data_IF_732724520811
#
_entry.id   IF_732724520811
#
_cell.length_a   1.000
_cell.length_b   1.000
_cell.length_c   1.000
_cell.angle_alpha   90.00
_cell.angle_beta   90.00
_cell.angle_gamma   90.00
#
_symmetry.space_group_name_H-M   'P 1'
#
loop_
_entity.id
_entity.type
_entity.pdbx_description
1 polymer ?
#
# COMPACT_ATOMS: atom_id res chain seq x y z
N UNK A 1 -9.11 -10.66 -5.89
CA UNK A 1 -8.02 -10.48 -6.06
C UNK A 1 -7.01 -10.07 -5.33
N UNK A 2 -5.91 -9.58 -5.25
CA UNK A 2 -4.55 -9.49 -4.45
C UNK A 2 -3.63 -8.39 -5.19
N UNK A 3 -2.93 -6.73 -4.43
CA UNK A 3 -2.94 -5.68 -5.57
C UNK A 3 -1.07 -6.33 -6.00
N UNK A 4 -0.83 -5.86 -6.74
CA UNK A 4 0.45 -6.03 -7.27
C UNK A 4 1.52 -5.07 -5.91
N UNK A 5 2.40 -5.96 -5.79
CA UNK A 5 3.15 -4.92 -4.49
C UNK A 5 4.77 -5.95 -4.94
N UNK A 6 5.54 -5.02 -4.40
CA UNK A 6 7.28 -5.58 -4.40
C UNK A 6 7.93 -5.34 -2.79
N UNK A 7 8.39 -6.18 -2.47
CA UNK A 7 9.28 -5.98 -0.78
C UNK A 7 10.72 -5.67 -0.75
N UNK A 8 10.63 -4.91 -0.02
CA UNK A 8 11.95 -4.81 0.26
C UNK A 8 12.79 -4.70 1.60
N UNK A 9 14.06 -5.40 1.61
CA UNK A 9 14.02 -5.69 3.48
C UNK A 9 12.96 -6.90 4.13
N UNK A 10 13.73 -7.37 5.20
CA UNK A 10 12.93 -8.06 6.11
C UNK A 10 13.19 -7.83 7.64
N UNK A 11 11.59 -7.43 8.29
CA UNK A 11 12.07 -6.86 9.60
C UNK A 11 10.53 -6.85 10.07
N UNK A 12 10.36 -7.20 11.34
CA UNK A 12 9.08 -6.64 11.32
C UNK A 12 8.72 -5.43 12.09
N UNK A 13 9.21 -4.15 11.59
CA UNK A 13 8.67 -3.26 11.34
C UNK A 13 8.44 -2.93 9.83
N UNK A 14 7.02 -2.77 9.76
CA UNK A 14 6.71 -3.12 8.38
C UNK A 14 6.42 -2.01 8.27
N UNK A 15 6.54 -0.85 6.76
CA UNK A 15 5.66 0.10 6.29
C UNK A 15 5.35 -0.32 4.53
N UNK A 16 4.35 0.17 4.44
CA UNK A 16 3.17 0.01 3.05
C UNK A 16 3.29 1.59 2.63
N UNK A 17 3.49 1.42 1.42
CA UNK A 17 3.76 2.86 0.94
C UNK A 17 2.89 3.02 -0.45
N UNK A 18 1.72 3.94 -0.46
CA UNK A 18 0.80 3.55 -1.40
C UNK A 18 0.83 5.00 -2.08
N UNK A 19 1.34 4.61 -3.52
CA UNK A 19 1.51 6.22 -4.81
C UNK A 19 0.17 6.90 -4.90
N UNK A 20 0.66 8.02 -5.71
CA UNK A 20 -0.43 8.61 -6.06
C UNK A 20 -0.67 8.92 -7.43
N UNK A 21 -1.93 9.73 -7.73
CA UNK A 21 -3.18 9.16 -8.67
C UNK A 21 -1.77 8.95 -10.29
N UNK A 22 -2.08 8.35 -10.82
CA UNK A 22 -1.06 8.19 -12.45
C UNK A 22 -0.02 7.70 -12.20
N UNK A 23 0.26 7.02 -10.68
CA UNK A 23 1.34 7.13 -10.42
C UNK A 23 1.55 5.14 -10.21
N UNK A 24 2.36 4.81 -9.71
CA UNK A 24 2.78 3.51 -9.30
C UNK A 24 3.83 2.77 -8.60
N UNK A 25 3.97 1.97 -7.57
CA UNK A 25 4.62 1.48 -6.53
C UNK A 25 6.19 1.75 -7.50
N UNK A 26 6.86 1.84 -8.84
CA UNK A 26 8.17 1.95 -9.49
C UNK A 26 8.17 3.15 -9.20
N UNK A 27 7.52 4.49 -8.73
CA UNK A 27 8.22 5.91 -8.19
C UNK A 27 8.56 5.68 -7.18
N UNK A 28 8.49 4.40 -6.17
CA UNK A 28 9.20 4.68 -4.55
C UNK A 28 10.31 3.70 -4.31
N UNK A 29 10.43 3.09 -5.46
CA UNK A 29 11.49 2.05 -5.52
C UNK A 29 12.76 2.84 -4.90
N UNK A 30 13.37 3.73 -5.13
CA UNK A 30 14.49 4.04 -5.00
C UNK A 30 14.30 4.61 -2.87
N UNK A 31 13.04 4.96 -2.71
CA UNK A 31 12.99 5.69 -1.23
C UNK A 31 12.83 3.82 -0.75
N UNK A 32 12.12 3.55 -1.28
CA UNK A 32 12.35 1.72 -0.39
C UNK A 32 13.26 0.91 0.02
N UNK A 33 13.91 0.97 -0.79
CA UNK A 33 15.48 0.49 -0.78
C UNK A 33 16.44 1.36 0.35
N UNK A 34 16.07 2.20 0.05
CA UNK A 34 17.18 3.22 1.10
C UNK A 34 16.54 3.13 2.35
N UNK A 35 15.02 3.04 2.60
CA UNK A 35 14.42 3.00 4.02
C UNK A 35 14.87 1.20 4.44
N UNK A 36 14.95 0.20 3.18
CA UNK A 36 15.37 -0.86 3.78
C UNK A 36 16.72 -1.19 3.93
N UNK A 37 17.37 -0.41 4.38
CA UNK A 37 18.67 -0.32 4.50
C UNK A 37 19.28 -0.08 5.84
N UNK A 38 17.68 0.67 6.50
CA UNK A 38 17.74 1.14 7.61
C UNK A 38 17.12 0.33 8.79
N UNK A 39 16.55 -0.79 8.47
CA UNK A 39 15.73 -2.16 9.18
C UNK A 39 14.63 -2.00 8.70
N UNK A 40 13.99 -1.46 7.78
CA UNK A 40 12.61 -1.11 7.43
C UNK A 40 12.50 -2.52 6.61
N UNK A 41 11.21 -2.98 6.48
CA UNK A 41 10.93 -3.68 5.62
C UNK A 41 9.42 -3.12 4.79
N UNK A 42 9.69 -2.65 3.45
CA UNK A 42 9.13 -1.93 2.41
C UNK A 42 8.31 -2.38 1.35
N UNK A 43 7.36 -2.51 1.74
CA UNK A 43 5.74 -3.30 1.03
C UNK A 43 5.27 -1.85 -0.02
N UNK A 44 5.44 -1.85 -1.18
CA UNK A 44 5.29 -1.16 -2.25
C UNK A 44 4.35 -2.03 -3.21
N UNK A 45 2.74 -1.01 -3.09
CA UNK A 45 1.57 -1.49 -3.43
C UNK A 45 1.29 -0.75 -4.77
N UNK A 46 0.81 -1.32 -5.73
CA UNK A 46 -0.23 -0.39 -6.91
C UNK A 46 -1.27 -0.72 -6.76
N UNK A 47 -2.14 0.36 -6.76
CA UNK A 47 -3.09 0.70 -6.30
C UNK A 47 -4.38 0.10 -7.65
N UNK A 48 -5.52 -0.05 -7.25
CA UNK A 48 -6.34 -0.73 -8.68
C UNK A 48 -6.25 0.01 -9.86
N UNK A 49 -6.02 -0.01 -10.90
CA UNK A 49 -5.93 0.10 -11.79
C UNK A 49 -5.06 1.42 -12.39
N UNK A 50 -4.24 0.94 -11.65
CA UNK A 50 -2.83 1.60 -11.89
C UNK A 50 -1.71 0.72 -11.67
N UNK A 51 -0.44 0.51 -12.45
CA UNK A 51 0.85 -0.17 -12.83
C UNK A 51 0.09 -1.71 -12.78
N UNK A 52 0.41 -2.98 -12.56
CA UNK A 52 -0.31 -3.91 -12.50
C UNK A 52 -1.05 -4.56 -11.65
N UNK A 53 -1.68 -3.90 -10.99
CA UNK A 53 -2.55 -4.40 -10.40
C UNK A 53 -3.98 -4.33 -11.33
N UNK A 54 -5.36 -4.86 -10.48
CA UNK A 54 -6.29 -5.51 -11.41
C UNK A 54 -7.23 -3.94 -12.06
N UNK A 55 -7.98 -4.06 -12.70
CA UNK A 55 -8.91 -3.03 -13.26
C UNK A 55 -10.13 -3.49 -12.84
N UNK A 56 -10.90 -2.17 -12.46
CA UNK A 56 -11.99 -2.38 -11.84
C UNK A 56 -12.90 -1.48 -12.19
N UNK A 57 -14.43 -1.33 -12.35
CA UNK A 57 -15.19 -0.13 -13.08
C UNK A 57 -15.25 0.49 -11.92
N UNK A 58 -15.26 0.23 -10.79
CA UNK A 58 -15.46 0.95 -9.49
C UNK A 58 -13.98 1.33 -9.14
N UNK A 59 -14.19 2.62 -8.65
CA UNK A 59 -12.80 3.64 -8.23
C UNK A 59 -13.02 4.60 -7.71
N UNK A 60 -12.69 4.72 -6.21
CA UNK A 60 -13.41 5.45 -5.29
C UNK A 60 -12.48 5.00 -3.80
N UNK A 61 -12.42 5.82 -3.34
CA UNK A 61 -11.52 5.87 -2.16
C UNK A 61 -11.79 4.48 -0.98
N UNK A 62 -13.09 4.38 -0.73
CA UNK A 62 -14.08 3.14 -0.15
C UNK A 62 -13.70 1.78 -0.64
N UNK A 63 -13.53 1.55 -2.09
CA UNK A 63 -13.29 0.28 -2.90
C UNK A 63 -11.22 0.28 -2.54
N UNK A 64 -11.06 1.10 -2.75
CA UNK A 64 -9.45 1.40 -2.20
C UNK A 64 -8.64 0.88 -1.06
N UNK A 65 -9.61 1.30 -0.14
CA UNK A 65 -9.25 1.12 1.03
C UNK A 65 -9.82 -0.66 1.47
N UNK A 66 -10.55 -0.98 0.74
CA UNK A 66 -11.24 -2.86 1.06
C UNK A 66 -10.13 -3.35 0.48
N UNK A 67 -9.46 -3.21 -0.24
CA UNK A 67 -8.19 -3.30 -1.23
C UNK A 67 -7.18 -3.82 -0.12
N UNK A 68 -7.03 -2.60 0.17
CA UNK A 68 -5.52 -2.34 1.10
C UNK A 68 -6.05 -3.79 2.66
N UNK A 69 -6.98 -3.69 3.13
CA UNK A 69 -7.66 -4.59 3.88
C UNK A 69 -7.66 -5.51 3.50
N UNK A 70 -8.15 -6.29 2.26
CA UNK A 70 -8.08 -7.78 2.06
C UNK A 70 -6.32 -8.02 1.20
N UNK A 71 -5.59 -7.14 1.02
CA UNK A 71 -4.12 -7.28 1.11
C UNK A 71 -3.95 -7.78 2.57
N UNK A 72 -3.76 -6.83 3.17
CA UNK A 72 -3.09 -7.08 5.19
C UNK A 72 -3.83 -8.60 5.62
N UNK A 73 -4.57 -8.88 5.09
CA UNK A 73 -5.40 -10.26 5.70
C UNK A 73 -4.89 -10.93 4.85
N UNK A 74 -4.95 -11.25 3.82
CA UNK A 74 -3.94 -12.15 2.53
C UNK A 74 -2.54 -12.65 3.03
N UNK A 75 -1.79 -11.49 3.54
CA UNK A 75 -0.57 -11.25 3.65
C UNK A 75 -0.52 -11.55 5.03
N UNK A 76 -1.56 -11.75 6.02
CA UNK A 76 -1.13 -11.86 7.57
C UNK A 76 -0.41 -10.72 7.86
N UNK A 77 -0.89 -9.63 7.72
CA UNK A 77 -0.06 -8.30 8.23
C UNK A 77 -0.87 -8.14 9.24
N UNK A 78 -0.65 -7.55 10.48
CA UNK A 78 -1.37 -7.39 11.55
C UNK A 78 -0.70 -5.85 12.26
N UNK A 79 -0.01 -5.52 12.06
CA UNK A 79 0.98 -4.49 12.34
C UNK A 79 1.80 -3.68 11.70
N UNK A 80 1.53 -2.28 11.04
CA UNK A 80 2.61 -1.85 9.85
C UNK A 80 2.31 -0.23 9.66
N UNK A 81 2.85 0.43 9.41
CA UNK A 81 2.99 1.77 9.59
C UNK A 81 2.59 2.21 7.53
N UNK A 82 1.69 2.91 7.66
CA UNK A 82 1.27 3.19 6.52
C UNK A 82 1.62 4.49 5.57
N UNK A 83 2.39 4.76 4.61
CA UNK A 83 2.10 6.22 4.01
C UNK A 83 1.64 6.65 2.62
N UNK A 84 1.36 7.30 2.61
CA UNK A 84 0.49 7.59 0.97
C UNK A 84 0.84 9.13 0.48
N UNK A 85 1.38 8.85 -0.71
CA UNK A 85 1.60 10.31 -1.42
C UNK A 85 -0.31 11.05 -1.90
N UNK A 86 -0.80 11.87 -2.00
CA UNK A 86 -1.69 12.48 -2.77
C UNK A 86 -3.08 11.31 -2.76
N UNK A 87 -3.44 10.99 -3.62
CA UNK A 87 -4.08 9.83 -3.87
C UNK A 87 -4.16 8.50 -2.64
N UNK A 88 -3.08 7.82 -2.48
CA UNK A 88 -2.56 7.43 -1.27
C UNK A 88 -2.89 7.48 -0.18
N UNK A 89 -2.63 9.06 0.65
CA UNK A 89 -2.81 9.53 1.40
C UNK A 89 -4.69 9.58 1.33
N UNK A 90 -5.32 9.92 0.71
CA UNK A 90 -6.36 9.69 1.24
C UNK A 90 -7.21 8.36 0.93
N UNK A 91 -6.61 7.62 0.57
CA UNK A 91 -6.68 5.91 0.81
C UNK A 91 -6.43 5.63 2.48
N UNK A 92 -5.36 5.92 2.66
CA UNK A 92 -4.92 5.42 3.76
C UNK A 92 -6.07 6.45 4.83
N UNK A 93 -6.41 7.47 4.50
CA UNK A 93 -7.26 8.42 5.17
C UNK A 93 -8.62 7.23 5.66
N UNK A 94 -9.34 7.07 4.74
CA UNK A 94 -10.44 6.46 4.21
C UNK A 94 -10.52 4.99 4.83
N UNK A 95 -9.05 4.15 5.16
CA UNK A 95 -8.80 3.28 5.42
C UNK A 95 -9.08 3.37 6.97
N UNK A 96 -8.44 4.40 7.59
CA UNK A 96 -8.27 4.52 9.07
C UNK A 96 -9.35 4.62 9.72
N UNK A 97 -10.80 5.43 8.92
CA UNK A 97 -11.72 6.10 9.59
C UNK A 97 -12.94 4.52 9.36
N UNK A 98 -12.57 3.69 8.24
CA UNK A 98 -13.40 2.53 8.29
C UNK A 98 -12.62 1.12 9.16
N UNK A 99 -11.36 1.24 9.72
CA UNK A 99 -11.15 0.17 9.91
C UNK A 99 -10.02 0.58 11.15
N UNK A 100 -10.43 1.08 11.91
CA UNK A 100 -10.03 1.67 13.53
C UNK A 100 -9.41 1.32 14.37
N UNK A 101 -9.81 -0.14 14.14
CA UNK A 101 -8.77 -0.78 15.18
C UNK A 101 -7.86 -2.10 14.61
N UNK A 102 -7.39 -1.65 13.45
CA UNK A 102 -6.25 -2.34 12.78
C UNK A 102 -5.41 -1.70 12.87
#
# INVERSE_FOLDING_TARGET
>A
MILNHKVFGSSNNKIIILHGLLGSLDNWVTVAKNLASHGFEIILIDQRNHGKSFHADTFDYETMSEDLKIFLDEKKIQKVSLIGHSMGGKTIMNFILNYPNL
#
